data_IF_828044899617
#
_entry.id   IF_828044899617
#
_cell.length_a   1.000
_cell.length_b   1.000
_cell.length_c   1.000
_cell.angle_alpha   90.00
_cell.angle_beta   90.00
_cell.angle_gamma   90.00
#
_symmetry.space_group_name_H-M   'P 1'
#
loop_
_entity.id
_entity.type
_entity.pdbx_description
1 polymer ?
#
# COMPACT_ATOMS: atom_id res chain seq x y z
N UNK A 1 1.82 19.46 5.09
CA UNK A 1 2.88 18.18 4.72
C UNK A 1 2.53 16.82 5.80
N UNK A 2 2.33 16.09 5.39
CA UNK A 2 1.65 14.14 6.29
C UNK A 2 3.65 14.46 6.54
N UNK A 3 3.27 13.73 7.99
CA UNK A 3 4.68 13.10 8.51
C UNK A 3 5.17 11.83 7.61
N UNK A 4 6.75 11.76 7.84
CA UNK A 4 7.46 10.36 6.77
C UNK A 4 6.26 8.66 7.77
N UNK A 5 6.17 9.08 9.01
CA UNK A 5 5.75 7.89 9.37
C UNK A 5 4.35 7.65 9.21
N UNK A 6 3.11 8.43 9.05
CA UNK A 6 2.17 8.78 8.59
C UNK A 6 2.46 8.34 7.17
N UNK A 7 3.02 8.49 6.11
CA UNK A 7 2.99 8.39 5.09
C UNK A 7 3.32 6.75 4.91
N UNK A 8 4.88 5.93 5.53
CA UNK A 8 5.04 4.70 5.74
C UNK A 8 4.06 4.01 6.43
N UNK A 9 3.57 4.38 7.27
CA UNK A 9 2.24 3.55 8.02
C UNK A 9 1.35 3.26 6.98
N UNK A 10 0.48 4.44 6.27
CA UNK A 10 -0.30 4.13 4.98
C UNK A 10 -0.18 3.14 4.07
N UNK A 11 1.50 3.19 3.59
CA UNK A 11 1.87 2.42 2.84
C UNK A 11 1.65 0.83 3.21
N UNK A 12 2.05 1.22 4.50
CA UNK A 12 1.72 -0.61 4.95
C UNK A 12 0.16 -1.17 4.86
N UNK A 13 -0.61 -0.20 5.37
CA UNK A 13 -2.35 -0.59 5.41
C UNK A 13 -2.66 -1.12 3.54
N UNK A 14 -1.68 0.10 2.95
CA UNK A 14 -2.47 -0.18 0.94
C UNK A 14 -1.54 -2.01 0.75
N UNK A 15 -0.43 -2.81 1.33
CA UNK A 15 0.28 -3.56 0.97
C UNK A 15 0.13 -4.61 1.85
N UNK A 16 -0.18 -4.70 2.83
CA UNK A 16 -0.04 -5.87 4.20
C UNK A 16 -1.91 -5.97 4.34
N UNK A 17 -2.42 -7.18 3.86
CA UNK A 17 -3.95 -6.75 4.49
C UNK A 17 -3.82 -7.46 5.94
N UNK A 18 -2.84 -8.30 6.52
CA UNK A 18 -2.94 -8.44 8.14
C UNK A 18 -3.06 -7.00 8.63
N UNK A 19 -2.04 -6.30 8.34
CA UNK A 19 -2.26 -4.63 8.76
C UNK A 19 -3.53 -4.13 8.44
N UNK A 20 -4.27 -4.03 7.29
CA UNK A 20 -5.43 -3.64 6.86
C UNK A 20 -6.92 -3.45 8.20
N UNK A 21 -6.44 -5.23 8.37
CA UNK A 21 -7.32 -6.26 8.91
C UNK A 21 -7.38 -5.82 10.46
N UNK A 22 -6.22 -5.37 10.93
CA UNK A 22 -5.92 -5.18 12.40
C UNK A 22 -5.95 -4.03 12.58
N UNK A 23 -5.98 -2.63 11.72
CA UNK A 23 -6.23 -1.42 11.46
C UNK A 23 -7.70 -1.12 11.67
N UNK A 24 -8.38 -2.05 10.58
CA UNK A 24 -10.11 -1.85 10.64
C UNK A 24 -10.88 -2.37 12.05
N UNK A 25 -10.45 -2.84 12.64
CA UNK A 25 -11.10 -3.38 14.05
C UNK A 25 -10.23 -2.37 15.08
N UNK A 26 -9.01 -1.82 15.39
CA UNK A 26 -8.73 -1.13 16.23
C UNK A 26 -7.93 0.19 15.50
N UNK A 27 -8.27 1.01 15.05
CA UNK A 27 -7.79 2.53 13.92
C UNK A 27 -7.19 3.27 15.07
N UNK A 28 -7.06 3.45 16.43
CA UNK A 28 -6.20 4.19 16.95
C UNK A 28 -5.28 3.38 17.43
N UNK A 29 -5.57 2.60 18.25
CA UNK A 29 -4.56 1.65 19.35
C UNK A 29 -3.66 1.28 17.70
N UNK A 30 -3.99 1.13 16.26
CA UNK A 30 -3.18 0.18 15.42
C UNK A 30 -2.20 1.75 14.91
N UNK A 31 -2.51 2.84 14.52
CA UNK A 31 -2.20 3.95 14.92
C UNK A 31 -0.67 4.58 16.06
N UNK A 32 -1.57 4.21 17.37
CA UNK A 32 -0.49 4.55 18.15
C UNK A 32 0.57 3.50 17.60
N UNK A 33 0.30 2.49 18.08
CA UNK A 33 1.75 1.29 17.86
C UNK A 33 2.34 1.75 16.44
N UNK A 34 2.27 2.40 15.77
CA UNK A 34 2.87 2.78 14.63
C UNK A 34 3.93 3.73 14.74
N UNK A 35 3.51 4.34 16.17
CA UNK A 35 4.20 5.39 16.64
C UNK A 35 3.68 7.04 15.68
N UNK A 36 2.34 6.77 15.66
CA UNK A 36 1.60 7.84 15.12
C UNK A 36 1.23 8.89 16.52
N UNK A 37 1.15 10.45 15.98
CA UNK A 37 0.50 11.07 17.56
C UNK A 37 -0.89 11.53 17.71
N UNK A 38 -0.84 11.40 18.66
CA UNK A 38 -2.96 11.89 18.74
C UNK A 38 -3.70 12.72 17.26
N UNK A 39 -3.15 13.58 16.98
CA UNK A 39 -3.83 13.95 16.36
C UNK A 39 -3.95 13.18 14.94
N UNK A 40 -2.43 12.40 14.19
CA UNK A 40 -2.91 12.13 13.41
C UNK A 40 -3.39 10.38 13.26
N UNK A 41 -3.93 9.52 14.52
CA UNK A 41 -4.40 8.67 14.91
C UNK A 41 -5.53 8.96 14.49
N UNK A 42 -6.32 10.30 15.19
CA UNK A 42 -7.69 10.53 15.34
C UNK A 42 -8.08 10.75 13.42
N UNK A 43 -7.13 11.48 12.69
CA UNK A 43 -7.02 11.59 11.65
C UNK A 43 -7.08 10.19 10.76
N UNK A 44 -6.78 9.68 10.99
CA UNK A 44 -6.53 8.15 10.54
C UNK A 44 -7.76 7.18 10.82
N UNK A 45 -8.50 7.44 11.97
CA UNK A 45 -9.67 6.95 12.42
C UNK A 45 -10.66 7.27 11.84
N UNK A 46 -10.94 8.64 11.26
CA UNK A 46 -12.13 9.56 10.63
C UNK A 46 -11.95 9.04 9.13
N UNK A 47 -11.08 8.62 8.75
CA UNK A 47 -10.72 8.04 6.89
C UNK A 47 -11.53 7.40 6.37
N UNK A 48 -11.85 7.63 4.73
CA UNK A 48 -12.62 6.62 4.48
C UNK A 48 -12.24 5.36 4.32
N UNK A 49 -12.46 4.53 5.09
CA UNK A 49 -12.76 2.77 5.37
C UNK A 49 -12.71 2.39 3.89
N UNK A 50 -14.02 2.59 2.91
CA UNK A 50 -14.23 2.35 1.95
C UNK A 50 -12.84 2.28 0.84
N UNK A 51 -12.25 3.50 0.75
CA UNK A 51 -11.52 4.10 -0.34
C UNK A 51 -10.02 3.28 0.11
N UNK A 52 -9.89 2.79 1.18
CA UNK A 52 -8.65 2.16 1.93
C UNK A 52 -8.71 1.04 1.74
N UNK A 53 -9.79 0.23 1.28
CA UNK A 53 -10.09 -1.08 1.60
C UNK A 53 -9.78 -1.36 -0.31
N UNK A 54 -10.49 -0.46 -0.93
CA UNK A 54 -10.50 -0.46 -2.41
C UNK A 54 -9.22 -0.48 -3.22
N UNK A 55 -8.04 1.08 -2.58
CA UNK A 55 -7.19 0.68 -2.86
C UNK A 55 -6.12 -0.06 -2.43
N UNK A 56 -6.68 -0.91 -1.63
CA UNK A 56 -5.77 -1.63 -0.64
C UNK A 56 -5.75 -3.27 -1.45
N UNK A 57 -6.92 -3.71 -1.92
CA UNK A 57 -7.59 -4.82 -3.24
C UNK A 57 -6.81 -4.25 -4.46
N UNK A 58 -6.54 -3.15 -4.79
CA UNK A 58 -6.00 -2.90 -6.22
C UNK A 58 -4.74 -2.93 -6.23
N UNK A 59 -4.05 -2.12 -4.71
CA UNK A 59 -2.42 -2.83 -5.08
C UNK A 59 -1.95 -4.92 -4.62
N UNK A 60 -3.03 -5.18 -4.20
CA UNK A 60 -2.59 -6.82 -4.19
C UNK A 60 -3.14 -7.29 -5.93
N UNK A 61 -4.32 -7.17 -6.18
CA UNK A 61 -4.44 -7.49 -7.53
C UNK A 61 -3.49 -6.93 -8.45
N UNK A 62 -2.64 -6.30 -8.81
CA UNK A 62 -1.36 -5.70 -9.12
C UNK A 62 -0.23 -6.04 -8.77
N UNK A 63 -0.27 -6.47 -7.57
CA UNK A 63 1.17 -7.63 -7.20
C UNK A 63 0.93 -9.12 -7.76
N UNK A 64 -0.12 -9.28 -7.32
CA UNK A 64 -0.18 -10.91 -7.80
C UNK A 64 -0.09 -10.75 -9.57
N UNK A 65 -0.52 -9.76 -10.09
CA UNK A 65 0.11 -9.54 -11.96
C UNK A 65 1.18 -9.56 -12.10
N UNK A 66 2.28 -8.98 -11.43
CA UNK A 66 3.71 -8.59 -11.01
C UNK A 66 4.40 -9.94 -10.88
N UNK A 67 3.67 -10.83 -10.41
CA UNK A 67 4.74 -12.27 -9.82
C UNK A 67 3.99 -13.13 -11.09
N UNK A 68 3.94 -12.88 -12.00
CA UNK A 68 3.31 -13.88 -13.11
C UNK A 68 4.09 -13.12 -15.00
N UNK A 69 4.50 -11.88 -14.23
CA UNK A 69 5.28 -11.55 -15.62
C UNK A 69 6.80 -11.82 -15.75
N UNK A 70 6.87 -13.03 -15.94
CA UNK A 70 7.99 -13.16 -16.05
C UNK A 70 8.84 -12.61 -17.23
N UNK A 71 10.22 -12.18 -16.59
CA UNK A 71 10.81 -11.22 -17.44
C UNK A 71 10.81 -11.07 -18.70
N UNK A 72 10.35 -10.50 -19.99
CA UNK A 72 10.55 -10.73 -21.04
C UNK A 72 11.82 -10.03 -21.16
N UNK A 73 12.98 -10.69 -20.90
CA UNK A 73 13.78 -10.86 -21.68
C UNK A 73 13.78 -11.18 -23.41
N UNK A 74 13.87 -10.15 -24.07
CA UNK A 74 14.88 -10.22 -25.11
C UNK A 74 14.67 -8.93 -26.23
N UNK A 75 15.54 -7.77 -26.12
CA UNK A 75 15.51 -6.85 -26.78
C UNK A 75 16.40 -7.90 -28.32
N UNK A 76 15.02 -7.84 -29.47
CA UNK A 76 16.27 -8.56 -30.61
C UNK A 76 16.62 -6.96 -30.93
N UNK A 77 18.47 -7.51 -31.06
CA UNK A 77 19.85 -6.95 -31.49
C UNK A 77 18.94 -7.55 -33.60
N UNK A 78 18.64 -6.73 -34.35
CA UNK A 78 18.37 -6.94 -35.35
C UNK A 78 19.32 -5.53 -36.03
N UNK A 79 20.44 -6.37 -36.47
CA UNK A 79 20.87 -6.12 -37.71
C UNK A 79 20.46 -6.47 -38.73
N UNK A 80 20.29 -5.47 -39.92
CA UNK A 80 19.84 -5.49 -41.23
C UNK A 80 20.18 -4.27 -41.52
N UNK A 81 21.09 -3.59 -42.51
CA UNK A 81 21.50 -4.14 -43.98
C UNK A 81 20.77 -3.33 -45.04
N UNK A 82 21.68 -2.33 -45.42
CA UNK A 82 21.33 -1.14 -46.50
C UNK A 82 22.68 -1.02 -47.29
#
# INVERSE_FOLDING_TARGET
>A
MSSPRLEEFLCRLYTDEKALDAFLRAPIESARAAGLDGAEATALADIDRTGLIMAAASFRARRKRRGHRRPSRRWPTGSSGF
#
